data_IF_690851572744
#
_entry.id   IF_690851572744
#
_cell.length_a   1.000
_cell.length_b   1.000
_cell.length_c   1.000
_cell.angle_alpha   90.00
_cell.angle_beta   90.00
_cell.angle_gamma   90.00
#
_symmetry.space_group_name_H-M   'P 1'
#
loop_
_entity.id
_entity.type
_entity.pdbx_description
1 polymer ?
#
# COMPACT_ATOMS: atom_id res chain seq x y z
N UNK A 1 21.53 -46.22 -12.22
CA UNK A 1 20.92 -44.85 -11.51
C UNK A 1 22.35 -43.95 -11.24
N UNK A 2 22.13 -43.03 -12.20
CA UNK A 2 23.68 -41.97 -12.03
C UNK A 2 22.83 -41.00 -11.09
N UNK A 3 23.72 -40.35 -10.04
CA UNK A 3 22.93 -39.11 -9.66
C UNK A 3 23.32 -38.02 -10.01
N UNK A 4 22.56 -37.27 -10.63
CA UNK A 4 23.33 -35.89 -11.00
C UNK A 4 23.55 -35.03 -10.16
N UNK A 5 24.40 -34.36 -9.11
CA UNK A 5 24.06 -33.53 -7.81
C UNK A 5 24.67 -32.23 -8.78
N UNK A 6 23.82 -31.18 -9.06
CA UNK A 6 24.00 -29.80 -8.94
C UNK A 6 24.49 -29.02 -7.89
N UNK A 7 25.54 -28.29 -8.28
CA UNK A 7 26.02 -27.58 -6.91
C UNK A 7 25.60 -26.00 -7.68
N UNK A 8 24.73 -25.15 -7.02
CA UNK A 8 23.88 -23.79 -7.39
C UNK A 8 24.84 -23.17 -6.59
N UNK A 9 25.96 -22.50 -8.08
CA UNK A 9 26.90 -21.76 -7.87
C UNK A 9 26.15 -20.12 -7.49
N UNK A 10 26.07 -19.26 -6.52
CA UNK A 10 25.39 -18.40 -6.24
C UNK A 10 26.25 -16.79 -6.68
N UNK A 11 25.96 -16.24 -7.42
CA UNK A 11 26.56 -15.39 -8.26
C UNK A 11 26.64 -13.99 -6.72
N UNK A 12 27.52 -14.02 -6.26
CA UNK A 12 27.61 -12.37 -4.93
C UNK A 12 27.25 -11.49 -5.50
N UNK A 13 26.00 -10.63 -4.92
CA UNK A 13 25.68 -9.75 -4.97
C UNK A 13 26.23 -8.70 -5.14
N UNK A 14 26.92 -7.86 -6.39
CA UNK A 14 27.45 -6.44 -6.24
C UNK A 14 26.92 -5.24 -5.46
N UNK A 15 27.39 -4.80 -4.46
CA UNK A 15 26.67 -3.88 -3.61
C UNK A 15 26.32 -2.55 -4.36
N UNK A 16 24.74 -2.28 -4.63
CA UNK A 16 24.31 -0.97 -5.69
C UNK A 16 25.05 0.02 -4.86
N UNK A 17 25.59 0.87 -5.43
CA UNK A 17 26.20 2.46 -4.65
C UNK A 17 24.16 3.31 -4.33
N UNK A 18 24.21 3.41 -2.98
CA UNK A 18 23.08 4.18 -3.06
C UNK A 18 22.94 5.54 -3.55
N UNK A 19 21.83 5.86 -4.45
CA UNK A 19 22.00 7.17 -4.63
C UNK A 19 21.14 8.16 -3.68
N UNK A 20 21.12 9.34 -3.02
CA UNK A 20 20.80 10.26 -1.63
C UNK A 20 19.21 10.55 -2.83
N UNK A 21 18.43 11.06 -2.58
CA UNK A 21 16.93 11.66 -2.85
C UNK A 21 17.34 12.74 -2.84
N UNK A 22 16.54 13.22 -3.82
CA UNK A 22 16.37 15.20 -4.22
C UNK A 22 15.39 15.39 -3.11
N UNK A 23 14.57 14.67 -2.85
CA UNK A 23 13.30 15.36 -1.74
C UNK A 23 13.74 14.53 -0.52
N UNK A 24 13.97 15.26 0.82
CA UNK A 24 14.08 14.44 2.10
C UNK A 24 12.95 13.91 2.83
N UNK A 25 11.89 15.03 2.11
CA UNK A 25 10.65 14.87 2.98
C UNK A 25 10.00 13.90 2.38
N UNK A 26 10.01 13.67 1.06
CA UNK A 26 8.79 12.13 0.78
C UNK A 26 9.64 11.19 -0.26
N UNK A 27 11.21 10.85 -0.23
CA UNK A 27 12.32 10.24 0.00
C UNK A 27 12.19 10.53 -1.73
N UNK A 28 12.03 11.54 -2.55
CA UNK A 28 11.07 11.01 -4.14
C UNK A 28 10.04 9.87 -4.24
N UNK A 29 9.37 9.54 -2.90
CA UNK A 29 8.27 8.63 -3.56
C UNK A 29 6.60 9.31 -3.97
N UNK A 30 6.74 10.72 -3.46
CA UNK A 30 5.90 11.77 -3.50
C UNK A 30 4.39 11.91 -2.34
N UNK A 31 4.99 11.19 -1.90
CA UNK A 31 4.09 10.91 -0.78
C UNK A 31 4.67 10.96 0.74
N UNK A 32 3.86 11.31 1.65
CA UNK A 32 4.37 11.68 3.25
C UNK A 32 3.32 10.70 3.93
N UNK A 33 3.89 9.94 4.35
CA UNK A 33 3.23 9.01 6.03
C UNK A 33 3.62 9.64 6.92
N UNK A 34 2.24 9.84 7.72
CA UNK A 34 3.07 10.16 9.18
C UNK A 34 1.88 9.76 9.83
N UNK A 35 2.28 9.56 11.13
CA UNK A 35 1.03 9.81 11.78
C UNK A 35 0.30 10.44 12.78
N UNK A 36 -0.78 10.26 12.65
CA UNK A 36 -1.99 11.29 13.13
C UNK A 36 -2.95 10.48 14.08
N UNK A 37 -2.98 11.33 15.39
CA UNK A 37 -3.83 11.32 16.86
C UNK A 37 -5.07 11.69 16.53
N UNK A 38 -5.82 10.26 16.62
CA UNK A 38 -7.36 11.22 16.79
C UNK A 38 -8.09 9.79 17.46
N UNK A 39 -8.61 11.10 18.90
CA UNK A 39 -9.59 10.17 20.15
C UNK A 39 -8.65 9.68 20.37
N UNK A 40 -7.30 9.37 20.52
CA UNK A 40 -6.46 8.39 21.27
C UNK A 40 -5.97 7.53 20.77
N UNK A 41 -6.21 6.86 19.31
CA UNK A 41 -6.32 6.38 18.18
C UNK A 41 -5.14 6.57 17.26
N UNK A 42 -3.78 6.06 16.75
CA UNK A 42 -2.99 6.57 16.09
C UNK A 42 -3.30 5.95 14.94
N UNK A 43 -3.11 6.50 13.97
CA UNK A 43 -3.75 6.70 12.58
C UNK A 43 -2.23 6.53 11.35
N UNK A 44 -1.67 5.54 10.78
CA UNK A 44 -1.01 5.86 9.38
C UNK A 44 -1.54 6.53 8.76
N UNK A 45 -1.39 7.52 8.03
CA UNK A 45 -1.91 8.41 7.32
C UNK A 45 -0.96 8.75 6.02
N UNK A 46 -1.65 9.05 4.53
CA UNK A 46 -0.48 9.56 3.60
C UNK A 46 -1.23 10.68 3.01
N UNK A 47 0.07 11.78 2.84
CA UNK A 47 -0.29 12.75 2.14
C UNK A 47 0.81 12.92 0.90
N UNK A 48 -0.28 13.77 -0.13
CA UNK A 48 0.44 14.40 -1.00
C UNK A 48 1.90 15.01 -0.87
N UNK A 49 3.44 14.90 -1.15
CA UNK A 49 4.11 15.55 -1.21
C UNK A 49 4.03 16.98 -2.48
N UNK A 50 4.25 17.87 -2.41
CA UNK A 50 3.73 19.67 -2.85
C UNK A 50 4.99 19.61 -3.83
N UNK A 51 6.44 18.84 -3.89
CA UNK A 51 7.28 18.50 -4.58
C UNK A 51 6.88 18.64 -6.17
N UNK A 52 7.86 18.56 -6.94
CA UNK A 52 7.42 18.66 -8.51
C UNK A 52 7.52 17.20 -8.56
N UNK A 53 8.31 16.42 -8.30
CA UNK A 53 8.06 14.87 -7.96
C UNK A 53 6.66 14.43 -7.35
N UNK A 54 6.87 14.96 -6.76
CA UNK A 54 5.13 14.65 -5.76
C UNK A 54 3.90 14.97 -6.31
N UNK A 55 3.96 16.04 -6.74
CA UNK A 55 3.07 16.01 -8.34
C UNK A 55 2.74 15.33 -8.96
N UNK A 56 3.87 15.22 -9.24
CA UNK A 56 3.99 14.11 -10.87
C UNK A 56 3.35 12.91 -10.39
N UNK A 57 4.29 11.74 -9.20
CA UNK A 57 3.75 10.63 -8.69
C UNK A 57 1.91 10.69 -8.40
N UNK A 58 1.46 12.10 -7.63
CA UNK A 58 0.32 12.25 -7.28
C UNK A 58 -1.09 11.67 -8.38
N UNK A 59 -0.29 12.95 -9.32
CA UNK A 59 -0.67 12.66 -10.82
C UNK A 59 -1.33 11.45 -11.28
N UNK A 60 -0.25 10.09 -11.27
CA UNK A 60 -0.40 8.62 -11.27
C UNK A 60 -0.71 7.72 -10.43
N UNK A 61 -1.34 8.23 -8.88
CA UNK A 61 -2.11 7.66 -7.80
C UNK A 61 -3.73 8.13 -8.45
N UNK A 62 -4.01 7.24 -9.23
CA UNK A 62 -5.34 7.08 -9.35
C UNK A 62 -6.74 7.45 -7.72
N UNK A 63 -7.35 8.95 -8.13
CA UNK A 63 -8.17 9.50 -6.83
C UNK A 63 -9.04 8.75 -7.05
N UNK A 64 -10.19 7.83 -5.73
CA UNK A 64 -11.22 7.53 -6.24
C UNK A 64 -12.23 8.83 -5.73
N UNK A 65 -12.92 9.35 -6.16
CA UNK A 65 -13.74 10.52 -6.38
C UNK A 65 -14.54 10.04 -5.19
N UNK A 66 -14.87 10.93 -4.11
CA UNK A 66 -15.80 10.99 -3.05
C UNK A 66 -16.72 10.38 -3.51
N UNK A 67 -17.53 10.70 -4.40
CA UNK A 67 -18.94 10.21 -5.44
C UNK A 67 -18.77 8.43 -5.77
N UNK A 68 -18.02 8.17 -5.59
CA UNK A 68 -17.59 6.83 -5.91
C UNK A 68 -17.02 5.71 -4.49
N UNK A 69 -16.85 6.70 -3.33
CA UNK A 69 -15.92 5.82 -2.62
C UNK A 69 -16.94 4.35 -1.88
N UNK A 70 -18.73 5.24 -1.71
CA UNK A 70 -19.49 4.62 -1.15
C UNK A 70 -19.45 3.18 -2.24
N UNK A 71 -19.64 3.49 -3.38
CA UNK A 71 -20.17 2.46 -4.13
C UNK A 71 -18.81 1.08 -4.02
N UNK A 72 -17.76 1.49 -4.31
CA UNK A 72 -16.86 1.12 -4.52
C UNK A 72 -16.62 0.15 -2.40
N UNK A 73 -16.69 0.66 -1.36
CA UNK A 73 -17.02 0.12 -0.62
C UNK A 73 -18.34 -1.21 -0.20
N UNK A 74 -19.36 -0.41 -0.63
CA UNK A 74 -20.13 -1.52 -0.79
C UNK A 74 -20.18 -2.80 -1.53
N UNK A 75 -19.54 -2.44 -3.18
CA UNK A 75 -18.90 -3.64 -4.12
C UNK A 75 -18.07 -4.89 -3.19
N UNK A 76 -16.89 -3.82 -2.35
CA UNK A 76 -15.76 -4.95 -2.07
C UNK A 76 -16.33 -5.65 -1.14
N UNK A 77 -17.70 -4.88 -0.06
CA UNK A 77 -18.07 -5.77 0.91
C UNK A 77 -19.12 -6.75 0.75
N UNK A 78 -19.72 -6.78 -0.47
CA UNK A 78 -20.41 -7.41 -1.40
C UNK A 78 -19.69 -9.03 -1.32
N UNK A 79 -18.57 -8.34 -2.27
CA UNK A 79 -17.53 -9.43 -2.67
C UNK A 79 -16.76 -10.13 -1.55
N UNK A 80 -16.56 -9.51 -0.46
CA UNK A 80 -16.19 -10.28 0.77
C UNK A 80 -17.32 -11.48 1.21
N UNK A 81 -18.88 -10.63 1.80
CA UNK A 81 -19.37 -11.48 2.18
C UNK A 81 -19.67 -12.70 0.94
N UNK A 82 -19.44 -12.95 -0.11
CA UNK A 82 -20.01 -13.79 -0.66
C UNK A 82 -18.54 -14.62 -0.37
N UNK A 83 -17.20 -14.07 -0.51
CA UNK A 83 -16.57 -15.04 -0.19
C UNK A 83 -16.33 -16.06 1.81
N UNK A 84 -16.70 -14.88 2.20
CA UNK A 84 -16.63 -15.37 3.89
C UNK A 84 -18.26 -14.79 4.65
N UNK A 85 -19.32 -16.23 4.32
CA UNK A 85 -20.42 -15.99 4.48
C UNK A 85 -20.88 -15.96 6.14
N UNK A 86 -19.92 -16.71 6.64
CA UNK A 86 -20.11 -16.85 8.35
C UNK A 86 -19.62 -15.68 8.83
N UNK A 87 -18.65 -15.33 8.87
CA UNK A 87 -17.90 -14.41 9.35
C UNK A 87 -18.45 -12.94 8.81
N UNK A 88 -19.17 -12.56 7.85
CA UNK A 88 -19.73 -11.54 7.84
C UNK A 88 -21.67 -11.58 8.89
N UNK A 89 -22.19 -12.78 9.33
CA UNK A 89 -23.29 -12.53 9.83
C UNK A 89 -22.78 -12.33 10.73
N UNK A 90 -21.53 -12.33 11.97
CA UNK A 90 -21.22 -11.91 13.23
C UNK A 90 -21.09 -10.77 12.84
N UNK A 91 -20.70 -10.18 12.35
CA UNK A 91 -20.09 -8.49 12.03
C UNK A 91 -21.95 -7.58 11.88
N UNK A 92 -22.78 -8.55 11.12
CA UNK A 92 -24.38 -8.02 11.00
C UNK A 92 -25.37 -8.59 11.85
N UNK A 93 -25.13 -8.82 12.88
CA UNK A 93 -25.57 -8.91 14.14
C UNK A 93 -25.37 -8.29 15.41
N UNK A 94 -25.06 -7.39 15.14
CA UNK A 94 -24.53 -6.34 16.55
C UNK A 94 -25.42 -4.98 15.86
N UNK A 95 -26.30 -5.18 14.93
CA UNK A 95 -26.94 -3.64 14.25
C UNK A 95 -28.29 -3.83 15.28
#
# INVERSE_FOLDING_TARGET
MKKIAFTVDRPKKKKKKANPPRCWVCLDMGLVIYDKKIDGIIYETAARCRCVQGQNMGNRIGTIPDVMMEDIAKVNFENFRKAFPEETKKITQVS
#
